data_IF_216864610589
#
_entry.id   IF_216864610589
#
_cell.length_a   1.000
_cell.length_b   1.000
_cell.length_c   1.000
_cell.angle_alpha   90.00
_cell.angle_beta   90.00
_cell.angle_gamma   90.00
#
_symmetry.space_group_name_H-M   'P 1'
#
loop_
_entity.id
_entity.type
_entity.pdbx_description
1 polymer ?
#
# COMPACT_ATOMS: atom_id res chain seq x y z
N UNK A 1 -8.87 1.27 8.43
CA UNK A 1 -8.80 2.14 6.60
C UNK A 1 -7.88 1.90 6.13
N UNK A 2 -7.91 1.60 4.68
CA UNK A 2 -6.44 1.24 3.63
C UNK A 2 -6.54 2.59 2.72
N UNK A 3 -5.80 3.21 2.50
CA UNK A 3 -5.66 4.05 1.49
C UNK A 3 -4.60 4.26 0.34
N UNK A 4 -4.86 4.41 -0.78
CA UNK A 4 -3.69 4.41 -1.70
C UNK A 4 -4.20 5.38 -2.90
N UNK A 5 -3.22 5.36 -4.21
CA UNK A 5 -3.03 6.25 -5.02
C UNK A 5 -3.20 5.11 -6.41
N UNK A 6 -3.58 3.67 -6.23
CA UNK A 6 -3.37 2.62 -7.51
C UNK A 6 -5.60 2.29 -7.41
N UNK A 7 -6.08 3.57 -8.52
CA UNK A 7 -7.48 3.81 -8.38
C UNK A 7 -7.94 1.96 -8.47
N UNK A 8 -7.51 0.92 -9.82
CA UNK A 8 -7.72 -0.18 -9.65
C UNK A 8 -7.61 -0.86 -8.70
N UNK A 9 -6.76 -0.77 -8.27
CA UNK A 9 -6.50 -1.80 -6.95
C UNK A 9 -7.31 -1.30 -5.97
N UNK A 10 -7.83 -0.35 -5.16
CA UNK A 10 -8.59 0.03 -4.34
C UNK A 10 -10.15 -0.35 -5.17
N UNK A 11 -10.15 0.04 -6.31
CA UNK A 11 -11.65 -0.60 -6.36
C UNK A 11 -11.87 -2.50 -6.61
N UNK A 12 -10.67 -2.91 -7.06
CA UNK A 12 -10.86 -4.41 -6.93
C UNK A 12 -11.02 -5.10 -5.65
N UNK A 13 -9.97 -4.29 -4.53
CA UNK A 13 -10.01 -4.51 -2.74
C UNK A 13 -11.64 -4.01 -2.48
N UNK A 14 -12.19 -3.28 -3.01
CA UNK A 14 -13.45 -2.62 -2.83
C UNK A 14 -14.60 -3.74 -3.02
N UNK A 15 -14.67 -4.46 -4.42
CA UNK A 15 -15.49 -5.10 -5.54
C UNK A 15 -15.18 -6.88 -4.80
N UNK A 16 -15.73 -7.47 -4.05
CA UNK A 16 -15.98 -8.78 -4.52
C UNK A 16 -15.87 -9.71 -5.91
N UNK A 17 -15.27 -9.35 -6.78
CA UNK A 17 -15.16 -10.03 -7.97
C UNK A 17 -14.55 -11.36 -7.84
N UNK A 18 -15.39 -12.38 -8.22
CA UNK A 18 -15.17 -13.90 -8.60
C UNK A 18 -14.20 -13.56 -9.54
N UNK A 19 -12.84 -14.17 -9.26
CA UNK A 19 -12.03 -13.84 -10.54
C UNK A 19 -11.29 -12.83 -10.97
N UNK A 20 -10.17 -12.53 -10.40
CA UNK A 20 -9.69 -11.15 -10.77
C UNK A 20 -8.84 -11.98 -11.68
N UNK A 21 -8.71 -11.69 -13.34
CA UNK A 21 -7.64 -12.30 -14.15
C UNK A 21 -6.62 -10.82 -14.33
N UNK A 22 -6.08 -9.80 -13.62
CA UNK A 22 -5.09 -8.36 -13.94
C UNK A 22 -3.78 -9.69 -13.21
N UNK A 23 -2.90 -9.38 -13.73
CA UNK A 23 -1.18 -9.74 -13.33
C UNK A 23 -1.12 -9.39 -12.28
N UNK A 24 -1.87 -8.96 -11.39
CA UNK A 24 -2.01 -8.48 -9.55
C UNK A 24 -3.12 -9.30 -9.03
N UNK A 25 -3.70 -10.33 -9.67
CA UNK A 25 -4.69 -11.06 -9.15
C UNK A 25 -4.51 -11.70 -8.09
N UNK A 26 -2.99 -12.29 -7.41
CA UNK A 26 -2.48 -13.01 -6.74
C UNK A 26 -2.61 -12.06 -5.29
N UNK A 27 -2.34 -10.84 -5.39
CA UNK A 27 -2.22 -9.77 -4.59
C UNK A 27 -3.37 -9.29 -4.06
N UNK A 28 -4.43 -9.35 -5.07
CA UNK A 28 -5.56 -9.19 -4.24
C UNK A 28 -6.75 -10.10 -3.99
N UNK A 29 -6.13 -11.69 -3.89
CA UNK A 29 -6.62 -12.37 -3.46
C UNK A 29 -5.71 -12.47 -2.06
N UNK A 30 -4.73 -12.46 -1.71
CA UNK A 30 -3.79 -12.35 -0.63
C UNK A 30 -4.58 -11.16 -0.02
N UNK A 31 -4.72 -9.73 -0.32
CA UNK A 31 -5.05 -8.99 0.49
C UNK A 31 -6.39 -9.27 0.71
N UNK A 32 -7.80 -9.37 -0.36
CA UNK A 32 -8.80 -10.32 0.41
C UNK A 32 -8.70 -10.78 1.51
N UNK A 33 -7.61 -11.99 1.53
CA UNK A 33 -8.09 -12.97 2.81
C UNK A 33 -7.38 -12.39 3.97
N UNK A 34 -6.28 -11.66 4.02
CA UNK A 34 -5.83 -10.96 4.96
C UNK A 34 -7.13 -10.16 5.68
N UNK A 35 -7.35 -9.59 4.63
CA UNK A 35 -9.03 -8.40 4.96
C UNK A 35 -9.85 -9.22 6.36
N UNK A 36 -10.29 -10.81 6.07
CA UNK A 36 -10.75 -11.07 6.78
C UNK A 36 -10.77 -11.33 8.11
N UNK A 37 -10.11 -11.02 8.53
CA UNK A 37 -8.86 -11.06 9.70
C UNK A 37 -9.63 -9.94 10.53
N UNK A 38 -9.90 -8.51 10.04
CA UNK A 38 -10.61 -7.35 10.32
C UNK A 38 -12.08 -7.18 10.48
N UNK A 39 -12.88 -6.75 11.56
CA UNK A 39 -14.14 -6.87 11.81
C UNK A 39 -14.72 -5.79 10.61
N UNK A 40 -14.39 -4.42 10.31
CA UNK A 40 -14.51 -3.87 9.12
C UNK A 40 -13.48 -3.07 8.67
N UNK A 41 -13.16 -3.56 7.23
CA UNK A 41 -12.03 -2.93 6.52
C UNK A 41 -12.84 -1.96 5.24
N UNK A 42 -12.26 -0.82 4.83
CA UNK A 42 -12.65 0.13 3.99
C UNK A 42 -11.01 0.53 3.16
N UNK A 43 -11.36 0.62 1.59
CA UNK A 43 -10.11 0.88 0.98
C UNK A 43 -10.78 2.31 0.25
N UNK A 44 -9.57 3.40 0.24
CA UNK A 44 -10.26 4.61 -0.12
C UNK A 44 -8.95 4.72 -1.62
N UNK A 45 -9.15 5.49 -2.34
CA UNK A 45 -8.40 5.78 -3.46
C UNK A 45 -7.96 7.44 -3.07
N UNK A 46 -6.76 7.83 -2.96
CA UNK A 46 -6.11 9.50 -2.78
C UNK A 46 -5.03 9.62 -3.43
N UNK A 47 -5.29 11.15 -4.00
CA UNK A 47 -4.36 11.24 -4.52
C UNK A 47 -2.78 10.66 -4.54
N UNK A 48 -1.92 10.92 -5.12
CA UNK A 48 -0.60 10.58 -5.58
C UNK A 48 0.36 11.53 -4.56
N UNK A 49 -0.13 12.79 -3.97
CA UNK A 49 0.21 13.85 -3.20
C UNK A 49 -0.29 13.32 -1.82
N UNK A 50 -1.25 13.09 -1.15
CA UNK A 50 -1.55 12.03 -0.22
C UNK A 50 -1.47 11.11 0.01
N UNK A 51 -0.50 10.00 -0.76
CA UNK A 51 0.12 8.96 -0.63
C UNK A 51 1.77 8.90 -0.71
N UNK A 52 2.06 10.09 -0.22
CA UNK A 52 3.25 10.70 -0.65
C UNK A 52 5.00 9.79 0.01
N UNK A 53 4.04 9.79 1.60
CA UNK A 53 5.27 9.04 2.63
C UNK A 53 5.50 7.20 1.91
N UNK A 54 4.28 6.78 1.65
CA UNK A 54 4.32 5.45 0.98
C UNK A 54 5.40 5.66 -0.26
N UNK A 55 4.64 6.16 -0.83
CA UNK A 55 5.28 6.32 -2.59
C UNK A 55 7.24 6.60 -2.16
N UNK A 56 7.51 7.68 -1.51
CA UNK A 56 8.92 7.66 -1.21
C UNK A 56 9.47 5.94 -0.31
N UNK A 57 8.52 5.76 0.42
CA UNK A 57 9.02 4.40 1.12
C UNK A 57 9.38 3.29 0.12
N UNK A 58 8.54 3.06 -0.74
CA UNK A 58 8.64 2.41 -2.20
C UNK A 58 9.90 2.59 -2.69
N UNK A 59 10.05 3.62 -3.52
CA UNK A 59 11.17 4.33 -3.77
C UNK A 59 12.10 3.84 -3.37
N UNK A 60 12.90 4.38 -1.66
CA UNK A 60 13.68 4.32 -1.23
C UNK A 60 13.88 2.12 -1.33
N UNK A 61 12.94 1.45 -0.79
CA UNK A 61 13.06 0.16 -1.12
C UNK A 61 13.30 -0.09 -2.32
N UNK A 62 12.77 0.43 -3.94
CA UNK A 62 13.64 0.02 -5.11
C UNK A 62 15.61 0.05 -5.65
N UNK A 63 15.89 0.39 -4.97
CA UNK A 63 17.35 0.49 -5.31
C UNK A 63 18.11 -0.88 -4.11
N UNK A 64 17.25 -1.54 -3.25
CA UNK A 64 17.88 -2.50 -2.90
C UNK A 64 17.62 -3.61 -3.00
N UNK A 65 18.65 -4.50 -3.80
CA UNK A 65 18.68 -5.76 -4.09
C UNK A 65 18.00 -7.31 -3.33
N UNK A 66 18.26 -6.59 -2.67
CA UNK A 66 17.27 -8.20 -1.02
C UNK A 66 16.67 -6.72 -0.32
N UNK A 67 15.70 -7.66 0.24
CA UNK A 67 14.74 -7.00 1.45
C UNK A 67 15.42 -6.69 2.55
N UNK A 68 15.10 -5.83 3.05
CA UNK A 68 16.33 -4.78 4.03
C UNK A 68 14.84 -4.80 5.33
N UNK A 69 15.70 -4.64 6.31
CA UNK A 69 14.98 -4.14 7.54
C UNK A 69 15.45 -2.89 8.27
N UNK A 70 14.58 -1.99 8.68
CA UNK A 70 15.01 -0.93 9.93
C UNK A 70 15.69 -1.59 11.02
N UNK A 71 16.20 -1.10 11.61
CA UNK A 71 16.73 -1.89 12.96
C UNK A 71 16.76 -0.33 13.83
N UNK A 72 16.96 0.68 13.50
CA UNK A 72 16.62 1.96 14.60
C UNK A 72 15.98 3.26 14.02
N UNK A 73 16.27 3.54 12.92
CA UNK A 73 15.91 4.78 12.00
C UNK A 73 15.36 4.29 10.71
N UNK A 74 14.18 4.96 10.07
CA UNK A 74 13.99 4.94 8.76
C UNK A 74 14.97 5.75 7.85
N UNK A 75 15.03 5.34 6.41
CA UNK A 75 15.46 6.46 5.43
C UNK A 75 14.99 8.23 6.40
N UNK A 76 15.70 8.97 5.95
CA UNK A 76 15.65 10.25 6.44
C UNK A 76 14.69 10.90 5.42
N UNK A 77 14.71 10.79 4.25
CA UNK A 77 13.30 11.28 3.39
C UNK A 77 11.90 10.30 3.75
N UNK A 78 12.15 9.49 3.85
CA UNK A 78 10.30 8.93 4.76
C UNK A 78 10.08 9.44 5.76
N UNK A 79 11.08 9.58 6.68
CA UNK A 79 10.86 10.50 7.96
C UNK A 79 10.45 11.41 7.87
N UNK A 80 11.10 12.62 6.62
CA UNK A 80 10.96 14.02 6.78
C UNK A 80 9.22 14.25 6.17
N UNK A 81 8.71 13.06 5.23
CA UNK A 81 7.84 13.08 4.67
C UNK A 81 6.53 12.76 5.21
N UNK A 82 6.75 12.14 6.64
CA UNK A 82 5.64 11.16 6.91
C UNK A 82 5.39 12.43 8.46
N UNK A 83 6.60 13.04 9.12
CA UNK A 83 6.29 14.61 9.65
C UNK A 83 5.63 15.54 9.29
N UNK A 84 5.31 15.28 7.64
CA UNK A 84 4.74 16.44 6.52
C UNK A 84 3.74 16.09 6.80
N UNK A 85 3.12 14.63 7.01
CA UNK A 85 1.46 14.05 7.07
C UNK A 85 0.75 13.64 8.28
N UNK A 86 1.87 14.23 9.28
CA UNK A 86 1.12 14.11 10.88
C UNK A 86 0.62 14.88 11.41
#
# INVERSE_FOLDING_TARGET
MVEGDTLTAMKKNKKASVGDKSCISALIEEIRARSRRFESISFSFVPRKANNTAHILAEEGKYHACSMYWIEEAPERVEREADQDR
#
